data_IF_797622685408
#
_entry.id   IF_797622685408
#
_cell.length_a   1.000
_cell.length_b   1.000
_cell.length_c   1.000
_cell.angle_alpha   90.00
_cell.angle_beta   90.00
_cell.angle_gamma   90.00
#
_symmetry.space_group_name_H-M   'P 1'
#
loop_
_entity.id
_entity.type
_entity.pdbx_description
1 polymer ?
#
# COMPACT_ATOMS: atom_id res chain seq x y z
N UNK A 1 -3.97 -6.80 -10.98
CA UNK A 1 -5.01 -5.88 -11.39
C UNK A 1 -5.87 -5.41 -10.19
N UNK A 2 -6.12 -3.92 -10.74
CA UNK A 2 -7.06 -3.61 -9.85
C UNK A 2 -8.35 -4.27 -9.46
N UNK A 3 -8.81 -5.25 -10.21
CA UNK A 3 -9.76 -6.08 -10.20
C UNK A 3 -9.37 -7.57 -9.41
N UNK A 4 -8.19 -8.03 -9.08
CA UNK A 4 -7.35 -8.66 -8.06
C UNK A 4 -7.44 -7.91 -6.45
N UNK A 5 -7.08 -6.42 -6.63
CA UNK A 5 -7.12 -6.27 -5.45
C UNK A 5 -8.42 -5.85 -4.65
N UNK A 6 -9.58 -5.40 -5.80
CA UNK A 6 -11.22 -5.28 -5.22
C UNK A 6 -11.70 -5.35 -6.57
N UNK A 7 -12.50 -6.59 -7.01
CA UNK A 7 -13.46 -7.14 -7.34
C UNK A 7 -14.38 -5.96 -8.18
N UNK A 8 -14.72 -6.23 -9.36
CA UNK A 8 -15.45 -5.46 -9.90
C UNK A 8 -16.80 -6.31 -10.46
N UNK A 9 -18.08 -6.41 -9.87
CA UNK A 9 -19.53 -6.60 -10.28
C UNK A 9 -20.08 -6.43 -9.87
N UNK A 10 -21.56 -6.66 -10.05
CA UNK A 10 -22.63 -5.93 -9.86
C UNK A 10 -23.36 -5.96 -8.15
N UNK A 11 -22.35 -7.21 -7.54
CA UNK A 11 -22.85 -6.90 -5.95
C UNK A 11 -21.54 -6.40 -5.21
N UNK A 12 -20.70 -5.75 -5.88
CA UNK A 12 -19.55 -5.46 -5.30
C UNK A 12 -19.41 -3.29 -5.87
N UNK A 13 -19.41 -3.49 -6.66
CA UNK A 13 -19.43 -2.06 -7.30
C UNK A 13 -20.95 -0.52 -6.65
N UNK A 14 -21.99 -1.27 -6.09
CA UNK A 14 -22.78 -0.69 -5.33
C UNK A 14 -22.11 -0.16 -3.75
N UNK A 15 -21.78 -0.96 -3.35
CA UNK A 15 -20.39 -0.73 -2.18
C UNK A 15 -19.20 0.24 -2.22
N UNK A 16 -19.44 0.69 -3.29
CA UNK A 16 -18.12 1.37 -3.14
C UNK A 16 -17.83 2.83 -2.64
N UNK A 17 -18.91 3.28 -2.12
CA UNK A 17 -18.98 4.72 -0.88
C UNK A 17 -18.93 4.16 0.06
N UNK A 18 -19.03 2.62 0.90
CA UNK A 18 -19.17 1.93 1.98
C UNK A 18 -17.82 0.89 2.00
N UNK A 19 -16.80 1.74 2.37
CA UNK A 19 -15.73 1.46 2.87
C UNK A 19 -15.79 -0.21 3.99
N UNK A 20 -16.41 0.14 4.98
CA UNK A 20 -16.09 -1.00 5.53
C UNK A 20 -16.72 -1.98 5.11
N UNK A 21 -18.24 -2.07 4.45
CA UNK A 21 -18.53 -3.10 3.60
C UNK A 21 -17.72 -3.85 2.42
N UNK A 22 -17.39 -2.78 2.18
CA UNK A 22 -15.89 -3.02 0.45
C UNK A 22 -15.18 -3.80 0.46
N UNK A 23 -14.33 -3.51 1.82
CA UNK A 23 -12.94 -3.99 1.96
C UNK A 23 -13.30 -5.39 2.87
N UNK A 24 -14.83 -6.04 2.72
CA UNK A 24 -14.41 -7.68 2.94
C UNK A 24 -14.20 -8.37 1.75
N UNK A 25 -14.52 -7.53 0.49
CA UNK A 25 -14.21 -8.15 -0.63
C UNK A 25 -12.35 -7.87 -1.19
N UNK A 26 -11.83 -7.60 -0.63
CA UNK A 26 -10.33 -6.92 -0.84
C UNK A 26 -10.09 -7.76 -0.61
N UNK A 27 -9.03 -8.33 -2.16
CA UNK A 27 -8.11 -9.24 -2.80
C UNK A 27 -8.84 -11.20 -2.64
N UNK A 28 -10.14 -10.48 -2.62
CA UNK A 28 -10.39 -11.90 -2.65
C UNK A 28 -10.71 -12.67 -3.51
N UNK A 29 -10.44 -12.68 -4.91
CA UNK A 29 -10.14 -13.46 -5.81
C UNK A 29 -8.89 -14.36 -5.85
N UNK A 30 -8.03 -13.66 -5.10
CA UNK A 30 -6.45 -14.55 -4.71
C UNK A 30 -6.92 -15.06 -3.60
N UNK A 31 -7.12 -14.40 -3.25
CA UNK A 31 -7.25 -15.19 -1.32
C UNK A 31 -8.45 -14.69 -0.41
N UNK A 32 -9.42 -15.55 -0.07
CA UNK A 32 -11.01 -15.49 0.28
C UNK A 32 -10.35 -14.99 1.97
N UNK A 33 -9.80 -15.42 2.00
CA UNK A 33 -9.49 -15.31 3.36
C UNK A 33 -8.95 -13.91 3.87
N UNK A 34 -8.02 -13.03 2.80
CA UNK A 34 -7.38 -11.74 3.15
C UNK A 34 -8.43 -11.05 4.12
N UNK A 35 -9.30 -10.35 3.45
CA UNK A 35 -10.16 -9.26 4.91
C UNK A 35 -9.73 -9.72 5.98
N UNK A 36 -9.79 -10.68 6.72
CA UNK A 36 -10.49 -11.76 8.36
C UNK A 36 -9.00 -11.44 8.21
N UNK A 37 -7.53 -11.92 7.93
CA UNK A 37 -6.90 -12.43 8.22
C UNK A 37 -6.18 -10.79 8.47
N UNK A 38 -6.10 -9.79 7.45
CA UNK A 38 -5.70 -8.37 7.41
C UNK A 38 -5.99 -7.65 8.88
N UNK A 39 -7.46 -7.80 9.10
CA UNK A 39 -8.09 -7.48 10.19
C UNK A 39 -7.33 -7.78 11.38
N UNK A 40 -7.53 -9.03 11.73
CA UNK A 40 -6.45 -9.84 12.69
C UNK A 40 -5.05 -9.32 12.85
N UNK A 41 -4.18 -9.31 11.91
CA UNK A 41 -3.10 -8.36 11.93
C UNK A 41 -2.70 -7.32 11.99
N UNK A 42 -3.69 -6.46 11.92
CA UNK A 42 -4.00 -5.02 12.20
C UNK A 42 -3.18 -4.02 11.77
N UNK A 43 -1.69 -4.32 11.46
CA UNK A 43 -0.41 -3.60 10.77
C UNK A 43 -0.34 -4.84 9.51
N UNK A 44 -0.33 -4.23 8.46
CA UNK A 44 0.71 -5.30 7.06
C UNK A 44 0.98 -4.64 5.94
N UNK A 45 1.96 -5.08 5.23
CA UNK A 45 2.24 -4.92 3.60
C UNK A 45 2.25 -5.74 2.97
N UNK A 46 1.67 -5.24 1.22
CA UNK A 46 1.32 -6.33 0.50
C UNK A 46 2.76 -6.56 -0.25
N UNK A 47 2.78 -6.89 -0.32
CA UNK A 47 3.91 -7.55 -1.64
C UNK A 47 3.39 -8.05 -3.08
N UNK A 48 4.21 -7.49 -3.91
CA UNK A 48 3.38 -7.48 -5.33
C UNK A 48 4.32 -7.75 -6.01
N UNK A 49 3.41 -7.93 -8.08
CA UNK A 49 4.71 -7.99 -8.88
C UNK A 49 5.11 -7.24 -10.01
N UNK A 50 5.00 -7.14 -11.12
CA UNK A 50 5.11 -6.10 -11.79
C UNK A 50 3.47 -5.21 -12.00
N UNK A 51 3.63 -4.13 -12.31
CA UNK A 51 2.65 -2.98 -12.75
C UNK A 51 1.33 -3.33 -12.14
N UNK A 52 2.00 -2.89 -10.72
CA UNK A 52 0.91 -3.70 -9.40
C UNK A 52 -0.22 -2.67 -9.80
N UNK A 53 -1.37 -3.04 -9.57
CA UNK A 53 -2.73 -1.53 -9.97
C UNK A 53 -3.32 -1.75 -11.18
N UNK A 54 -2.64 -2.05 -11.92
CA UNK A 54 -2.91 -1.90 -13.54
C UNK A 54 -4.66 -2.22 -13.57
N UNK A 55 -5.11 -1.95 -15.08
CA UNK A 55 -6.75 -1.61 -15.07
C UNK A 55 -7.35 -0.06 -14.73
N UNK A 56 -8.85 -0.79 -14.54
CA UNK A 56 -9.63 0.79 -14.33
C UNK A 56 -9.23 1.39 -13.25
N UNK A 57 -9.24 2.36 -13.11
CA UNK A 57 -8.65 3.51 -11.97
C UNK A 57 -9.83 3.87 -11.02
N UNK A 58 -9.33 2.61 -9.69
CA UNK A 58 -10.24 2.65 -8.37
C UNK A 58 -9.88 3.08 -7.37
N UNK A 59 -10.20 4.12 -6.56
CA UNK A 59 -9.93 4.65 -6.04
C UNK A 59 -9.81 3.36 -4.28
N UNK A 60 -11.06 2.83 -4.47
CA UNK A 60 -11.57 1.95 -3.47
C UNK A 60 -10.62 1.37 -3.50
N UNK A 61 -9.80 0.77 -4.49
CA UNK A 61 -8.59 -0.20 -4.62
C UNK A 61 -7.20 0.47 -3.67
N UNK A 62 -7.41 1.56 -3.11
CA UNK A 62 -6.57 2.29 -2.29
C UNK A 62 -6.92 2.45 -1.10
N UNK A 63 -8.00 2.77 -0.56
CA UNK A 63 -8.77 2.48 0.62
C UNK A 63 -9.63 1.78 1.35
N UNK A 64 -9.59 0.31 0.68
CA UNK A 64 -10.43 -0.92 1.40
C UNK A 64 -9.01 -1.64 2.05
N UNK A 65 -8.13 -1.67 1.04
CA UNK A 65 -6.30 -1.98 1.89
C UNK A 65 -6.31 -1.12 3.30
N UNK A 66 -6.39 0.26 3.00
CA UNK A 66 -6.33 0.92 4.02
C UNK A 66 -6.59 0.45 5.44
N UNK A 67 -8.08 0.65 5.06
CA UNK A 67 -9.07 -0.05 5.76
C UNK A 67 -8.87 -0.70 6.94
N UNK A 68 -8.26 -1.95 6.17
CA UNK A 68 -7.98 -3.75 6.77
C UNK A 68 -6.38 -3.23 7.22
N UNK A 69 -5.33 -2.25 7.53
CA UNK A 69 -4.74 -1.91 8.46
C UNK A 69 -3.09 -1.85 7.07
N UNK A 70 -3.67 -2.35 6.07
CA UNK A 70 -2.45 -1.90 5.07
C UNK A 70 -2.19 -0.75 5.40
N UNK A 71 -0.08 -0.54 6.10
CA UNK A 71 0.55 0.45 5.65
C UNK A 71 1.58 0.67 4.63
N UNK A 72 1.66 -0.25 3.67
CA UNK A 72 2.85 -0.11 2.99
C UNK A 72 2.48 -1.18 1.76
N UNK A 73 2.83 -0.81 0.49
CA UNK A 73 2.81 -1.46 -0.74
C UNK A 73 4.10 -1.90 -1.46
N UNK A 74 4.41 -2.72 -1.55
CA UNK A 74 6.29 -3.39 -2.02
C UNK A 74 5.92 -4.09 -3.44
N UNK A 75 6.34 -3.75 -3.98
CA UNK A 75 6.59 -4.66 -5.84
C UNK A 75 7.21 -4.02 -6.65
N UNK A 76 7.51 -4.71 -7.77
CA UNK A 76 8.58 -4.60 -8.97
C UNK A 76 7.95 -3.52 -9.35
N UNK A 77 6.48 -3.73 -9.41
CA UNK A 77 6.88 -1.54 -10.28
C UNK A 77 4.87 -1.61 -10.14
N UNK A 78 4.56 -0.30 -9.88
CA UNK A 78 3.37 0.57 -9.93
C UNK A 78 2.87 0.44 -11.16
N UNK A 79 1.47 0.49 -11.39
CA UNK A 79 0.92 1.32 -12.48
C UNK A 79 0.83 2.73 -11.96
N UNK A 80 0.82 3.64 -12.67
CA UNK A 80 0.41 5.26 -12.17
C UNK A 80 0.04 5.94 -11.83
N UNK A 81 -1.46 5.45 -12.02
CA UNK A 81 -2.68 5.96 -11.21
C UNK A 81 -3.17 5.63 -10.29
N UNK A 82 -2.63 4.34 -10.05
CA UNK A 82 -2.79 2.97 -8.81
C UNK A 82 -1.77 3.98 -7.82
N UNK A 83 -0.42 4.14 -8.28
CA UNK A 83 0.64 4.54 -7.05
C UNK A 83 0.01 5.82 -6.50
N UNK A 84 -0.64 6.65 -7.42
CA UNK A 84 -0.75 8.03 -6.87
C UNK A 84 -2.11 7.72 -5.86
N UNK A 85 -3.50 6.98 -6.05
CA UNK A 85 -4.27 6.48 -5.17
C UNK A 85 -3.71 5.97 -3.99
N UNK A 86 -2.71 5.08 -4.02
CA UNK A 86 -1.82 4.87 -2.49
C UNK A 86 -1.44 5.81 -2.06
N UNK A 87 -0.85 7.09 -2.62
CA UNK A 87 -0.50 7.99 -2.38
C UNK A 87 -1.46 9.19 -1.52
N UNK A 88 -2.44 9.12 -2.20
CA UNK A 88 -3.44 9.94 -1.43
C UNK A 88 -4.48 9.20 -0.55
N UNK A 89 -4.34 7.99 -0.15
CA UNK A 89 -4.99 7.62 0.76
C UNK A 89 -3.77 7.30 2.03
N UNK A 90 -2.38 7.70 1.76
CA UNK A 90 -1.50 7.73 3.22
C UNK A 90 -0.85 5.81 2.81
N UNK A 91 -0.94 5.22 2.34
CA UNK A 91 -0.37 3.95 1.98
C UNK A 91 1.44 4.09 1.40
N UNK A 92 2.35 3.98 1.87
CA UNK A 92 3.60 4.45 1.50
C UNK A 92 3.54 3.42 0.51
N UNK A 93 3.83 3.60 -1.10
CA UNK A 93 4.23 3.13 -2.30
C UNK A 93 5.78 2.91 -2.42
N UNK A 94 6.39 1.37 -2.13
CA UNK A 94 7.47 0.74 -2.45
C UNK A 94 7.89 -0.01 -3.44
N UNK A 95 9.11 0.39 -3.74
CA UNK A 95 9.51 -1.03 -5.17
C UNK A 95 10.77 -1.46 -4.25
N UNK A 96 11.01 -2.73 -5.28
CA UNK A 96 12.58 -3.00 -4.76
C UNK A 96 13.82 -2.73 -5.71
N UNK A 97 14.97 -2.49 -4.93
CA UNK A 97 16.04 -1.95 -5.89
C UNK A 97 16.35 -3.30 -6.79
N UNK A 98 16.25 -4.09 -6.36
CA UNK A 98 16.67 -5.41 -7.20
C UNK A 98 15.39 -6.28 -7.32
N UNK A 99 14.99 -6.67 -8.23
CA UNK A 99 13.50 -7.21 -8.12
C UNK A 99 13.78 -8.23 -7.75
N UNK A 100 15.24 -9.04 -7.49
CA UNK A 100 15.00 -10.53 -7.10
C UNK A 100 15.29 -10.89 -5.84
N UNK A 101 14.95 -9.72 -5.12
CA UNK A 101 14.37 -9.91 -3.76
C UNK A 101 13.24 -10.45 -3.71
N UNK A 102 12.32 -9.92 -4.35
CA UNK A 102 10.75 -10.48 -4.23
C UNK A 102 10.67 -12.07 -3.49
N UNK A 103 11.81 -13.00 -4.11
CA UNK A 103 12.15 -14.45 -3.71
C UNK A 103 12.01 -14.47 -2.68
N UNK A 104 12.97 -13.48 -1.76
CA UNK A 104 13.15 -13.47 0.09
C UNK A 104 12.17 -13.00 0.58
N UNK A 105 11.16 -12.88 0.06
CA UNK A 105 10.32 -12.24 1.46
C UNK A 105 8.81 -13.62 0.93
N UNK A 106 8.19 -14.18 1.70
CA UNK A 106 6.85 -15.25 2.07
C UNK A 106 6.09 -14.60 2.75
N UNK A 107 4.41 -14.91 2.38
CA UNK A 107 3.45 -15.02 3.10
C UNK A 107 3.59 -15.08 4.53
N UNK A 108 3.47 -14.38 5.12
CA UNK A 108 3.09 -14.44 6.84
C UNK A 108 4.50 -13.84 7.26
N UNK A 109 5.70 -13.36 6.60
CA UNK A 109 6.38 -12.59 7.18
C UNK A 109 6.75 -11.80 7.96
N UNK A 110 7.19 -11.10 8.84
CA UNK A 110 7.30 -10.43 9.91
C UNK A 110 8.45 -9.52 8.98
N UNK A 111 7.83 -7.78 8.80
CA UNK A 111 8.41 -7.27 8.15
C UNK A 111 8.70 -6.06 8.49
N UNK A 112 9.54 -5.12 8.93
CA UNK A 112 9.71 -4.37 9.66
C UNK A 112 10.80 -2.79 8.83
N UNK A 113 10.04 -1.83 8.27
CA UNK A 113 10.50 -0.52 8.13
C UNK A 113 11.19 0.43 9.51
N UNK A 114 12.38 0.65 9.77
CA UNK A 114 12.24 1.67 11.07
C UNK A 114 12.72 2.84 10.80
N UNK A 115 12.26 3.79 11.30
CA UNK A 115 12.40 5.39 11.43
C UNK A 115 11.57 5.83 9.82
N UNK A 116 10.95 4.92 9.25
CA UNK A 116 10.48 5.43 7.93
C UNK A 116 9.68 7.04 7.83
N UNK A 117 9.22 7.58 8.51
CA UNK A 117 9.01 9.12 8.67
C UNK A 117 10.41 9.88 8.83
N UNK A 118 10.70 9.60 9.61
CA UNK A 118 12.50 9.95 9.75
C UNK A 118 12.67 10.46 8.11
N UNK A 119 13.21 9.28 7.44
CA UNK A 119 13.97 9.12 6.22
C UNK A 119 13.13 9.86 5.17
N UNK A 120 12.14 9.50 5.31
CA UNK A 120 11.03 10.02 4.24
C UNK A 120 11.05 12.23 4.56
N UNK A 121 11.50 12.37 5.88
CA UNK A 121 11.08 13.83 6.11
C UNK A 121 12.85 14.47 5.42
N UNK A 122 13.73 13.41 5.85
CA UNK A 122 15.23 14.01 5.18
C UNK A 122 15.40 13.68 3.80
N UNK A 123 14.88 13.51 2.69
CA UNK A 123 14.75 13.49 1.54
C UNK A 123 15.24 11.91 1.57
N UNK A 124 14.79 11.09 1.67
CA UNK A 124 15.86 9.78 1.85
C UNK A 124 14.81 8.77 0.67
N UNK A 125 15.18 8.47 -0.22
CA UNK A 125 14.68 7.52 -1.52
C UNK A 125 14.98 6.43 -1.28
N UNK A 126 15.84 5.74 -0.45
CA UNK A 126 16.13 4.17 -0.53
C UNK A 126 15.72 4.11 0.99
N UNK A 127 15.41 3.46 1.32
CA UNK A 127 14.98 1.98 2.58
C UNK A 127 15.42 0.97 3.01
N UNK A 128 15.80 0.86 4.15
CA UNK A 128 16.35 -1.05 4.41
C UNK A 128 15.11 -1.39 5.00
N UNK A 129 14.36 -2.38 4.45
CA UNK A 129 13.58 -3.49 4.93
C UNK A 129 13.61 -4.60 5.40
N UNK A 130 13.61 -5.00 6.92
CA UNK A 130 14.18 -5.56 7.12
C UNK A 130 12.98 -6.64 7.33
N UNK A 131 13.29 -7.78 6.84
CA UNK A 131 12.58 -9.53 7.05
C UNK A 131 12.66 -10.16 8.54
N UNK A 132 12.54 -9.74 9.25
CA UNK A 132 12.88 -10.69 10.48
C UNK A 132 12.94 -12.04 10.78
N UNK A 133 11.57 -12.38 9.59
CA UNK A 133 11.17 -14.20 9.55
C UNK A 133 12.70 -14.91 8.97
N UNK A 134 13.04 -14.26 7.93
CA UNK A 134 13.81 -14.79 7.10
C UNK A 134 15.49 -14.40 7.28
N UNK A 135 15.56 -13.32 8.58
CA UNK A 135 17.04 -12.87 8.69
C UNK A 135 17.29 -12.01 7.51
N UNK A 136 16.69 -11.50 6.71
CA UNK A 136 17.59 -10.88 5.93
C UNK A 136 17.20 -9.27 5.18
N UNK A 137 18.03 -8.37 4.91
CA UNK A 137 17.88 -7.25 4.87
C UNK A 137 17.58 -6.73 3.35
N UNK A 138 16.19 -5.74 2.84
CA UNK A 138 15.77 -5.55 1.76
C UNK A 138 16.06 -4.43 1.07
N UNK A 139 16.79 -3.76 0.25
CA UNK A 139 16.84 -2.24 0.11
C UNK A 139 15.58 -2.09 -1.13
N UNK A 140 14.79 -1.18 -0.66
CA UNK A 140 13.46 -0.44 -1.16
C UNK A 140 13.68 0.71 -2.05
N UNK A 141 12.84 1.13 -2.66
CA UNK A 141 12.91 2.27 -3.26
C UNK A 141 11.46 2.76 -2.67
N UNK A 142 11.48 4.29 -2.08
CA UNK A 142 10.11 5.35 -2.15
C UNK A 142 10.32 6.60 -2.44
N UNK A 143 10.56 7.14 -3.84
CA UNK A 143 10.07 8.18 -4.73
C UNK A 143 9.38 8.93 -4.16
N UNK A 144 9.55 9.97 -3.23
CA UNK A 144 8.89 10.73 -2.95
C UNK A 144 9.13 12.17 -2.68
N UNK A 145 8.29 13.24 -4.01
CA UNK A 145 8.73 14.50 -4.00
C UNK A 145 7.77 15.11 -3.68
N UNK A 146 7.96 16.56 -3.00
CA UNK A 146 7.39 18.00 -3.17
C UNK A 146 6.30 17.59 -2.41
N UNK A 147 4.82 17.53 -3.22
CA UNK A 147 3.85 17.80 -2.64
C UNK A 147 3.37 16.19 -2.35
N UNK A 148 3.97 14.95 -2.62
CA UNK A 148 3.18 13.48 -2.84
C UNK A 148 3.93 13.38 -1.59
N UNK A 149 5.43 13.49 -0.83
CA UNK A 149 5.98 13.97 0.47
C UNK A 149 5.03 13.82 1.15
N UNK A 150 4.86 15.45 1.25
CA UNK A 150 3.99 16.45 2.42
C UNK A 150 2.60 15.31 2.37
N UNK A 151 2.06 15.21 1.71
CA UNK A 151 0.66 14.05 1.25
C UNK A 151 0.95 12.83 2.72
N UNK A 152 1.82 12.06 2.23
CA UNK A 152 2.51 10.76 2.99
C UNK A 152 2.85 11.12 4.42
N UNK A 153 3.15 12.39 4.79
CA UNK A 153 3.96 12.77 6.26
C UNK A 153 2.35 13.16 6.70
N UNK A 154 1.50 13.48 6.41
CA UNK A 154 0.25 14.11 6.48
C UNK A 154 -0.80 13.14 7.15
N UNK A 155 -0.19 11.90 6.48
CA UNK A 155 -1.37 10.78 6.01
C UNK A 155 -1.84 10.09 5.42
N UNK A 156 -2.13 11.00 4.56
CA UNK A 156 -3.15 10.79 3.17
C UNK A 156 -3.60 12.60 2.64
N UNK A 157 -3.99 12.56 1.71
CA UNK A 157 -4.44 13.85 0.63
C UNK A 157 -5.13 14.78 1.94
N UNK A 158 -6.67 13.93 2.37
CA UNK A 158 -7.82 14.64 3.36
C UNK A 158 -7.05 15.56 4.33
N UNK A 159 -5.62 14.26 4.80
CA UNK A 159 -5.36 15.19 6.54
C UNK A 159 -4.36 16.24 5.78
N UNK A 160 -3.68 16.01 4.73
CA UNK A 160 -2.63 17.03 4.17
C UNK A 160 -3.52 18.61 3.95
N UNK A 161 -4.60 18.69 3.05
CA UNK A 161 -5.35 19.46 3.00
C UNK A 161 -6.30 20.21 4.18
N UNK A 162 -6.67 19.01 5.38
CA UNK A 162 -7.27 19.41 6.05
C UNK A 162 -5.92 20.71 7.04
N UNK A 163 -4.69 20.22 7.22
CA UNK A 163 -3.81 21.04 7.64
C UNK A 163 -3.03 22.14 6.94
N UNK A 164 -3.54 21.97 5.51
CA UNK A 164 -3.04 23.61 4.75
C UNK A 164 -4.06 24.10 5.37
N UNK A 165 -5.18 24.21 5.29
CA UNK A 165 -6.85 24.60 5.59
C UNK A 165 -6.84 25.43 6.85
N UNK A 166 -5.71 24.90 8.04
CA UNK A 166 -5.70 25.18 9.18
C UNK A 166 -4.63 26.16 9.89
N UNK A 167 -3.61 26.72 8.42
CA UNK A 167 -2.74 27.06 8.56
C UNK A 167 -3.18 28.80 7.93
#
# INVERSE_FOLDING_TARGET
TTDHIMPAGAKILPLRSNIPAISQHCFTVCDEAFPTRAKEMGKSIIVGGSNYGQGSSREHAALAPLYLGVKAVLVKSFARIHRANLINAGILPLTFVNEADYEKIAQGDELELADVRKHIENGETTLTLVNKTAGVEIPVLCELTGRTKDIILAGGLLDYTRDALSK
#
